data_IF_548411788420
#
_entry.id   IF_548411788420
#
_cell.length_a   1.000
_cell.length_b   1.000
_cell.length_c   1.000
_cell.angle_alpha   90.00
_cell.angle_beta   90.00
_cell.angle_gamma   90.00
#
_symmetry.space_group_name_H-M   'P 1'
#
loop_
_entity.id
_entity.type
_entity.pdbx_description
1 polymer ?
#
# COMPACT_ATOMS: atom_id res chain seq x y z
N UNK A 1 -2.75 11.12 38.02
CA UNK A 1 -4.06 10.93 36.96
C UNK A 1 -3.89 9.75 35.76
N UNK A 2 -4.27 8.44 35.52
CA UNK A 2 -4.04 7.52 35.02
C UNK A 2 -5.02 7.84 34.02
N UNK A 3 -4.83 8.47 32.56
CA UNK A 3 -5.56 8.54 30.96
C UNK A 3 -5.41 7.10 30.67
N UNK A 4 -6.68 6.86 30.27
CA UNK A 4 -7.33 5.58 29.75
C UNK A 4 -6.71 6.03 27.99
N UNK A 5 -6.32 4.98 27.49
CA UNK A 5 -5.05 4.86 26.11
C UNK A 5 -6.69 5.61 24.89
N UNK A 6 -7.70 5.53 24.94
CA UNK A 6 -8.77 6.27 24.36
C UNK A 6 -8.39 7.63 24.57
N UNK A 7 -8.35 8.36 25.51
CA UNK A 7 -7.88 9.37 25.57
C UNK A 7 -6.79 10.27 25.29
N UNK A 8 -5.86 9.35 25.53
CA UNK A 8 -4.20 9.77 24.54
C UNK A 8 -4.78 9.61 23.48
N UNK A 9 -5.43 8.89 22.66
CA UNK A 9 -5.22 9.17 20.96
C UNK A 9 -6.16 9.52 20.76
N UNK A 10 -7.08 10.64 21.14
CA UNK A 10 -8.27 12.11 21.05
C UNK A 10 -6.95 13.18 20.98
N UNK A 11 -5.70 13.12 22.03
CA UNK A 11 -4.86 14.66 22.26
C UNK A 11 -3.56 14.29 21.27
N UNK A 12 -3.43 13.27 20.70
CA UNK A 12 -2.37 13.37 19.28
C UNK A 12 -2.83 13.87 18.11
N UNK A 13 -2.52 15.48 18.04
CA UNK A 13 -2.64 16.17 17.18
C UNK A 13 -1.50 16.38 16.23
N UNK A 14 -1.68 16.34 14.81
CA UNK A 14 -0.62 16.22 14.23
C UNK A 14 0.37 18.07 14.64
N UNK A 15 1.97 17.57 14.67
CA UNK A 15 2.66 18.89 14.95
C UNK A 15 2.13 20.01 13.92
N UNK A 16 2.78 21.20 13.70
CA UNK A 16 2.44 22.19 12.86
C UNK A 16 3.40 21.74 11.66
N UNK A 17 4.86 21.37 11.56
CA UNK A 17 5.69 20.96 10.62
C UNK A 17 5.23 19.83 9.95
N UNK A 18 4.69 18.56 10.54
CA UNK A 18 3.74 17.64 10.16
C UNK A 18 2.52 18.03 8.90
N UNK A 19 1.70 18.50 10.18
CA UNK A 19 0.57 19.34 8.94
C UNK A 19 0.99 19.57 8.00
N UNK A 20 1.68 20.96 7.89
CA UNK A 20 2.49 21.85 6.68
C UNK A 20 3.18 20.75 5.54
N UNK A 21 3.79 19.78 6.15
CA UNK A 21 4.17 18.96 5.00
C UNK A 21 3.01 17.84 4.09
N UNK A 22 1.63 17.50 5.48
CA UNK A 22 0.68 16.46 4.64
C UNK A 22 -0.20 17.50 3.74
N UNK A 23 -0.42 18.48 3.71
CA UNK A 23 -1.25 19.48 2.99
C UNK A 23 -0.38 20.15 1.80
N UNK A 24 0.69 20.31 1.81
CA UNK A 24 1.37 20.57 0.77
C UNK A 24 1.07 20.81 -0.34
N UNK A 25 1.33 21.36 -1.80
CA UNK A 25 0.77 21.20 -2.95
C UNK A 25 2.01 20.27 -3.39
N UNK A 26 3.10 20.08 -3.26
CA UNK A 26 4.07 19.28 -3.56
C UNK A 26 3.63 17.84 -2.86
N UNK A 27 3.63 17.28 -1.55
CA UNK A 27 3.16 16.54 -1.06
C UNK A 27 1.53 15.90 -2.05
N UNK A 28 0.44 17.17 -2.84
CA UNK A 28 -0.47 16.46 -3.25
C UNK A 28 -0.26 15.96 -4.52
N UNK A 29 0.63 16.68 -5.09
CA UNK A 29 1.50 16.31 -6.61
C UNK A 29 1.84 14.42 -6.79
N UNK A 30 2.82 14.42 -5.23
CA UNK A 30 3.34 13.24 -5.24
C UNK A 30 2.41 12.12 -4.59
N UNK A 31 1.64 12.58 -4.47
CA UNK A 31 0.35 11.58 -3.99
C UNK A 31 -0.73 11.01 -5.42
N UNK A 32 -0.76 11.43 -6.62
CA UNK A 32 -1.14 11.50 -7.98
C UNK A 32 -0.47 10.88 -8.17
N UNK A 33 0.98 11.11 -8.43
CA UNK A 33 2.01 10.33 -9.25
C UNK A 33 1.68 8.58 -8.61
N UNK A 34 1.94 8.74 -7.15
CA UNK A 34 2.27 7.25 -6.59
C UNK A 34 0.60 6.47 -7.22
N UNK A 35 -0.44 7.47 -6.98
CA UNK A 35 -1.38 6.39 -7.61
C UNK A 35 -1.59 6.28 -9.47
N UNK A 36 -1.29 6.69 -10.09
CA UNK A 36 -0.32 6.51 -11.18
C UNK A 36 0.32 5.34 -11.57
N UNK A 37 1.71 5.72 -10.47
CA UNK A 37 2.49 4.18 -10.99
C UNK A 37 1.51 3.35 -10.27
N UNK A 38 1.03 2.66 -9.33
CA UNK A 38 0.13 2.25 -8.76
C UNK A 38 -0.97 1.41 -9.55
N UNK A 39 -1.69 2.05 -10.74
CA UNK A 39 -2.73 1.98 -11.64
C UNK A 39 -1.97 0.96 -12.45
N UNK A 40 -0.90 1.92 -13.16
CA UNK A 40 -0.05 1.32 -14.53
C UNK A 40 0.42 0.20 -14.28
N UNK A 41 0.95 -0.28 -12.84
CA UNK A 41 1.03 -1.52 -12.31
C UNK A 41 0.44 -2.92 -12.13
N UNK A 42 -0.60 -2.09 -11.97
CA UNK A 42 -2.21 -3.11 -11.24
C UNK A 42 -2.32 -3.60 -13.03
N UNK A 43 -2.74 -2.59 -14.01
CA UNK A 43 -2.65 -3.20 -15.59
C UNK A 43 -1.30 -4.02 -16.32
N UNK A 44 -0.45 -3.88 -15.61
CA UNK A 44 0.67 -4.69 -16.03
C UNK A 44 0.55 -6.04 -15.41
N UNK A 45 0.59 -5.88 -14.35
CA UNK A 45 0.41 -7.26 -13.53
C UNK A 45 -1.13 -7.94 -13.62
N UNK A 46 -2.04 -7.70 -14.22
CA UNK A 46 -3.61 -8.25 -15.15
C UNK A 46 -2.87 -8.90 -16.02
N UNK A 47 -2.44 -8.02 -17.18
CA UNK A 47 -1.91 -8.64 -18.24
C UNK A 47 -0.99 -9.71 -18.17
N UNK A 48 -0.32 -9.87 -17.26
CA UNK A 48 0.50 -10.89 -17.20
C UNK A 48 0.37 -11.84 -16.58
N UNK A 49 -0.89 -11.89 -15.84
CA UNK A 49 -1.82 -12.94 -14.98
C UNK A 49 -2.77 -13.58 -16.86
N UNK A 50 -2.85 -12.87 -17.55
CA UNK A 50 -4.23 -12.99 -17.89
C UNK A 50 -3.25 -13.88 -19.28
N UNK A 51 -1.64 -13.48 -19.55
CA UNK A 51 -0.98 -13.75 -20.80
C UNK A 51 -0.80 -15.39 -20.02
N UNK A 52 -0.19 -15.73 -18.40
CA UNK A 52 -0.28 -16.62 -17.89
C UNK A 52 -0.89 -17.94 -17.84
N UNK A 53 -2.67 -17.58 -17.93
CA UNK A 53 -3.60 -18.10 -18.10
C UNK A 53 -3.86 -18.95 -19.09
N UNK A 54 -3.31 -17.15 -20.52
CA UNK A 54 -3.62 -18.15 -21.42
C UNK A 54 -2.67 -19.10 -22.43
N UNK A 55 -1.86 -18.70 -22.30
CA UNK A 55 -0.13 -19.19 -23.15
C UNK A 55 0.55 -20.00 -21.72
N UNK A 56 0.49 -21.49 -22.33
CA UNK A 56 1.31 -22.58 -21.25
C UNK A 56 2.64 -22.44 -21.73
N UNK A 57 3.51 -21.46 -21.53
CA UNK A 57 4.71 -21.10 -22.06
C UNK A 57 5.86 -21.43 -20.88
N UNK A 58 5.47 -22.05 -19.66
CA UNK A 58 6.20 -22.13 -18.70
C UNK A 58 6.05 -23.58 -18.04
N UNK A 59 7.40 -24.04 -17.75
CA UNK A 59 6.90 -25.62 -16.86
C UNK A 59 5.73 -25.54 -15.62
N UNK A 60 5.17 -26.53 -15.13
CA UNK A 60 3.84 -26.37 -14.32
C UNK A 60 4.66 -25.81 -13.03
N UNK A 61 5.37 -26.10 -12.66
CA UNK A 61 6.32 -25.51 -11.15
C UNK A 61 6.47 -24.12 -11.44
N UNK A 62 6.73 -23.77 -12.20
CA UNK A 62 7.56 -21.82 -12.67
C UNK A 62 5.85 -21.45 -13.01
N UNK A 63 4.68 -21.92 -13.42
CA UNK A 63 3.54 -21.25 -13.65
C UNK A 63 3.26 -20.97 -12.29
N UNK A 64 2.98 -22.52 -11.52
CA UNK A 64 1.96 -22.28 -10.20
C UNK A 64 3.05 -21.13 -9.44
N UNK A 65 4.27 -20.79 -9.35
CA UNK A 65 5.13 -19.71 -8.89
C UNK A 65 4.42 -18.23 -9.08
N UNK A 66 4.39 -18.22 -10.83
CA UNK A 66 3.99 -16.53 -11.25
C UNK A 66 2.91 -16.27 -11.11
N UNK A 67 1.72 -17.28 -11.26
CA UNK A 67 0.54 -17.33 -10.36
C UNK A 67 0.16 -16.96 -9.11
N UNK A 68 0.92 -17.16 -7.73
CA UNK A 68 1.05 -17.21 -6.94
C UNK A 68 1.57 -15.47 -6.82
N UNK A 69 2.93 -15.41 -7.32
CA UNK A 69 3.61 -13.87 -7.49
C UNK A 69 2.35 -12.96 -7.86
N UNK A 70 1.74 -13.34 -9.00
CA UNK A 70 0.69 -12.56 -9.48
C UNK A 70 -0.30 -12.08 -8.59
N UNK A 71 -0.83 -12.85 -8.32
CA UNK A 71 -2.22 -12.55 -6.85
C UNK A 71 -1.59 -11.89 -6.33
N UNK A 72 -0.45 -12.01 -5.35
CA UNK A 72 0.29 -11.60 -4.59
C UNK A 72 0.59 -9.91 -4.73
N UNK A 73 0.96 -9.66 -6.05
CA UNK A 73 1.44 -8.19 -6.48
C UNK A 73 -0.03 -7.58 -6.75
N UNK A 74 -0.81 -8.29 -7.26
CA UNK A 74 -2.45 -7.49 -7.33
C UNK A 74 -3.39 -7.32 -5.41
N UNK A 75 -2.77 -8.31 -4.71
CA UNK A 75 -2.82 -7.92 -3.24
C UNK A 75 -1.89 -6.57 -2.61
N UNK A 76 -1.16 -7.17 -2.52
CA UNK A 76 -0.28 -5.90 -2.29
C UNK A 76 -0.40 -4.52 -3.19
N UNK A 77 -0.29 -4.11 -4.88
CA UNK A 77 -1.28 -3.19 -4.82
C UNK A 77 -2.38 -2.65 -4.69
N UNK A 78 -3.26 -3.34 -4.63
CA UNK A 78 -4.85 -2.93 -3.81
C UNK A 78 -4.65 -2.25 -2.30
N UNK A 79 -3.95 -3.04 -1.81
CA UNK A 79 -3.59 -2.38 -0.30
C UNK A 79 -3.11 -0.86 0.18
N UNK A 80 -2.24 -1.35 -0.72
CA UNK A 80 -1.35 -0.02 -0.95
C UNK A 80 -2.61 1.08 -1.50
N UNK A 81 -3.13 0.76 -2.68
CA UNK A 81 -3.72 1.93 -3.35
C UNK A 81 -4.85 2.21 -2.45
N UNK A 82 -5.22 1.76 -1.37
CA UNK A 82 -6.41 1.84 -0.21
C UNK A 82 -5.89 2.88 0.50
N UNK A 83 -4.58 2.42 1.32
CA UNK A 83 -3.93 3.14 2.32
C UNK A 83 -3.36 4.56 1.78
N UNK A 84 -3.20 4.83 0.60
CA UNK A 84 -2.88 5.96 -0.11
C UNK A 84 -4.26 7.16 -0.57
N UNK A 85 -5.28 6.08 -0.92
CA UNK A 85 -6.17 6.30 -1.14
C UNK A 85 -7.17 7.53 0.31
N UNK A 86 -7.22 6.64 0.95
CA UNK A 86 -7.85 7.25 2.16
C UNK A 86 -6.84 8.41 3.02
N UNK A 87 -5.36 8.48 2.77
CA UNK A 87 -4.80 9.19 3.24
C UNK A 87 -4.73 10.26 2.64
N UNK A 88 -5.06 10.55 1.10
CA UNK A 88 -5.24 11.65 0.16
C UNK A 88 -6.85 12.41 0.32
N UNK A 89 -7.48 11.60 0.82
CA UNK A 89 -9.10 11.62 1.26
C UNK A 89 -8.99 12.43 2.49
N UNK A 90 -8.52 12.08 3.38
CA UNK A 90 -7.86 13.08 4.77
C UNK A 90 -7.42 13.93 4.58
N UNK A 91 -6.30 14.02 3.77
CA UNK A 91 -5.03 15.55 3.95
C UNK A 91 -6.26 16.40 3.09
N UNK A 92 -7.79 16.37 2.53
CA UNK A 92 -8.01 16.89 1.50
C UNK A 92 -9.55 16.94 2.59
N UNK A 93 -10.01 16.62 3.37
CA UNK A 93 -10.92 16.53 4.08
C UNK A 93 -10.80 17.52 5.55
N UNK A 94 -9.87 17.18 5.84
CA UNK A 94 -9.42 17.81 7.28
C UNK A 94 -7.99 18.73 6.68
N UNK A 95 -7.86 19.22 5.86
CA UNK A 95 -6.91 20.03 5.65
C UNK A 95 -6.43 21.33 6.35
N UNK A 96 -7.34 21.37 7.41
CA UNK A 96 -7.75 22.11 8.52
C UNK A 96 -7.84 22.24 10.13
N UNK A 97 -7.94 20.64 10.24
CA UNK A 97 -7.88 20.36 11.70
C UNK A 97 -6.77 19.51 11.50
N UNK A 98 -5.69 19.58 12.61
CA UNK A 98 -4.50 18.94 12.62
C UNK A 98 -4.48 17.81 13.69
N UNK A 99 -6.01 17.90 13.99
CA UNK A 99 -6.33 16.11 15.26
C UNK A 99 -7.05 15.11 14.06
N UNK A 100 -7.33 15.27 12.47
CA UNK A 100 -8.41 14.22 12.53
C UNK A 100 -7.76 13.66 11.03
N UNK A 101 -6.34 14.72 10.59
CA UNK A 101 -5.31 14.26 9.75
C UNK A 101 -4.54 12.78 9.84
N UNK A 102 -4.27 12.52 11.21
CA UNK A 102 -3.40 11.19 11.49
C UNK A 102 -4.83 10.09 11.37
N UNK A 103 -4.06 9.17 11.07
CA UNK A 103 -4.41 7.89 10.68
C UNK A 103 -4.59 7.42 12.73
N UNK A 104 -5.46 6.81 13.39
CA UNK A 104 -5.47 6.16 14.61
C UNK A 104 -4.42 4.97 14.36
N UNK A 105 -3.40 5.02 15.14
CA UNK A 105 -2.53 3.78 15.71
C UNK A 105 -2.51 2.88 15.30
N UNK A 106 -3.74 1.64 15.52
CA UNK A 106 -4.53 0.66 15.61
C UNK A 106 -4.36 0.57 14.24
N UNK A 107 -4.92 1.21 13.24
CA UNK A 107 -5.18 0.98 11.62
C UNK A 107 -3.80 1.35 10.95
N UNK A 108 -2.72 1.89 11.39
CA UNK A 108 -1.78 2.26 11.11
C UNK A 108 -1.09 0.95 11.41
N UNK A 109 -0.65 0.25 12.21
CA UNK A 109 0.02 -1.47 12.04
C UNK A 109 -0.85 -2.47 11.65
N UNK A 110 -1.79 -2.02 11.42
CA UNK A 110 -2.57 -3.14 10.43
C UNK A 110 -1.96 -3.17 8.97
N UNK A 111 -2.36 -1.89 8.50
CA UNK A 111 -1.98 -1.71 7.52
C UNK A 111 -0.40 -1.78 7.39
N UNK A 112 0.02 -1.58 7.74
CA UNK A 112 1.87 -2.04 8.06
C UNK A 112 2.32 -2.91 7.77
N UNK A 113 1.71 -3.93 9.03
CA UNK A 113 1.92 -5.49 8.89
C UNK A 113 1.67 -6.18 7.70
N UNK A 114 0.21 -5.72 6.86
CA UNK A 114 -0.10 -6.12 5.68
C UNK A 114 0.45 -6.25 4.66
N UNK A 115 1.24 -4.35 4.55
CA UNK A 115 2.27 -3.76 3.48
C UNK A 115 3.70 -4.89 3.45
N UNK A 116 4.27 -5.60 5.06
CA UNK A 116 5.44 -5.94 5.05
C UNK A 116 5.41 -7.30 4.95
N UNK A 117 4.06 -7.99 4.93
CA UNK A 117 3.90 -9.80 4.76
C UNK A 117 3.95 -9.84 3.00
N UNK A 118 3.10 -8.71 2.59
CA UNK A 118 3.27 -9.20 0.89
C UNK A 118 4.26 -8.36 0.04
N UNK A 119 5.29 -7.56 0.64
CA UNK A 119 6.52 -7.40 0.43
C UNK A 119 7.63 -8.15 0.50
N UNK A 120 7.55 -9.60 1.71
CA UNK A 120 8.25 -10.03 2.06
C UNK A 120 8.25 -11.31 1.24
N UNK A 121 6.78 -11.56 0.67
CA UNK A 121 6.25 -12.90 -0.31
C UNK A 121 6.66 -12.47 -1.47
N UNK A 122 6.65 -11.29 -2.14
CA UNK A 122 6.82 -10.89 -3.32
C UNK A 122 8.77 -11.25 -3.64
N UNK A 123 9.63 -10.92 -2.11
CA UNK A 123 10.63 -11.02 -2.44
C UNK A 123 10.97 -12.56 -2.27
N UNK A 124 10.51 -13.43 -1.68
CA UNK A 124 10.41 -15.13 -1.79
C UNK A 124 10.04 -15.81 -2.87
N UNK A 125 9.17 -15.20 -3.36
CA UNK A 125 8.75 -15.18 -4.53
C UNK A 125 9.89 -15.24 -5.70
N UNK A 126 10.26 -13.77 -5.96
CA UNK A 126 11.30 -13.63 -6.87
C UNK A 126 12.70 -14.17 -6.65
N UNK A 127 12.99 -14.96 -5.80
CA UNK A 127 14.11 -15.71 -4.76
C UNK A 127 13.56 -16.75 -5.54
N UNK A 128 12.29 -17.95 -5.43
CA UNK A 128 12.13 -19.39 -6.05
C UNK A 128 12.05 -18.81 -7.52
N UNK A 129 11.32 -17.95 -8.16
CA UNK A 129 11.44 -18.09 -9.43
C UNK A 129 12.93 -18.11 -9.91
N UNK A 130 14.34 -16.96 -9.37
CA UNK A 130 15.11 -17.25 -9.42
C UNK A 130 16.26 -18.94 -9.60
N UNK A 131 15.69 -19.42 -8.56
CA UNK A 131 16.06 -20.49 -8.15
C UNK A 131 15.48 -21.63 -8.97
N UNK A 132 14.17 -21.44 -9.65
CA UNK A 132 13.51 -22.28 -10.76
C UNK A 132 14.08 -22.35 -11.57
N UNK A 133 15.39 -21.23 -12.32
CA UNK A 133 15.58 -21.25 -13.38
C UNK A 133 16.73 -21.73 -13.77
#
# INVERSE_FOLDING_TARGET
>A
MNKTAEQLDKEVCAPDGLHKALTSPIMKINFIFIISVILTSYLFSCKALKTLLKHNIFSNCTRNILFVCSINSIVHQTTMMEIRVRQIFRSIIWDRDPCHILFHSSDCVIDLYFYYITNFFSTYSVISLTLDM
#
